data_IF_053966192639
#
_entry.id   IF_053966192639
#
_cell.length_a   1.000
_cell.length_b   1.000
_cell.length_c   1.000
_cell.angle_alpha   90.00
_cell.angle_beta   90.00
_cell.angle_gamma   90.00
#
_symmetry.space_group_name_H-M   'P 1'
#
loop_
_entity.id
_entity.type
_entity.pdbx_description
1 polymer ?
#
# COMPACT_ATOMS: atom_id res chain seq x y z
N UNK A 1 -6.35 2.80 23.18
CA UNK A 1 -7.78 2.69 22.80
C UNK A 1 -7.89 2.85 21.11
N UNK A 2 -7.65 1.71 20.72
CA UNK A 2 -7.76 1.39 19.21
C UNK A 2 -8.89 1.04 18.70
N UNK A 3 -10.11 1.30 18.50
CA UNK A 3 -11.42 1.10 18.60
C UNK A 3 -12.18 1.95 17.60
N UNK A 4 -11.39 3.27 17.11
CA UNK A 4 -12.64 4.81 17.00
C UNK A 4 -12.32 5.31 15.23
N UNK A 5 -11.08 4.37 14.49
CA UNK A 5 -10.53 4.66 12.92
C UNK A 5 -11.72 4.14 11.87
N UNK A 6 -11.98 3.08 12.11
CA UNK A 6 -12.97 2.58 10.96
C UNK A 6 -13.96 2.96 10.94
N UNK A 7 -14.12 3.80 9.93
CA UNK A 7 -15.30 4.30 9.09
C UNK A 7 -15.74 3.61 8.13
N UNK A 8 -16.54 1.70 8.59
CA UNK A 8 -17.49 1.26 7.83
C UNK A 8 -18.62 2.44 8.19
N UNK A 9 -18.85 2.87 6.84
CA UNK A 9 -20.05 3.95 7.08
C UNK A 9 -21.25 3.74 8.08
N UNK A 10 -21.06 5.00 9.22
CA UNK A 10 -21.38 5.18 10.65
C UNK A 10 -22.75 4.44 10.79
N UNK A 11 -23.16 3.14 9.76
CA UNK A 11 -24.67 3.16 9.68
C UNK A 11 -24.71 1.44 9.77
N UNK A 12 -24.03 1.15 9.89
CA UNK A 12 -23.73 -0.69 9.84
C UNK A 12 -24.02 -1.55 10.98
N UNK A 13 -24.83 -2.08 11.60
CA UNK A 13 -24.49 -2.92 12.37
C UNK A 13 -24.02 -4.48 12.38
N UNK A 14 -22.71 -4.24 13.00
CA UNK A 14 -22.02 -5.26 13.04
C UNK A 14 -21.81 -6.22 14.57
N UNK A 15 -23.04 -7.42 14.41
CA UNK A 15 -22.48 -8.20 15.97
C UNK A 15 -21.54 -8.50 16.38
N UNK A 16 -20.60 -9.62 14.94
CA UNK A 16 -19.57 -10.05 15.13
C UNK A 16 -18.71 -10.26 13.85
N UNK A 17 -17.63 -10.95 14.29
CA UNK A 17 -16.87 -11.63 12.89
C UNK A 17 -17.41 -11.97 11.48
N UNK A 18 -18.56 -12.50 11.49
CA UNK A 18 -19.21 -13.20 10.58
C UNK A 18 -20.29 -11.97 9.89
N UNK A 19 -20.50 -11.42 10.78
CA UNK A 19 -21.08 -10.38 9.95
C UNK A 19 -20.19 -9.20 8.94
N UNK A 20 -19.11 -8.76 9.91
CA UNK A 20 -17.96 -8.38 8.87
C UNK A 20 -17.72 -9.19 7.44
N UNK A 21 -17.48 -10.36 7.48
CA UNK A 21 -16.97 -11.19 6.81
C UNK A 21 -17.95 -11.18 5.63
N UNK A 22 -19.79 -11.22 5.96
CA UNK A 22 -20.36 -11.31 4.74
C UNK A 22 -20.38 -10.10 4.21
N UNK A 23 -20.72 -8.79 4.96
CA UNK A 23 -20.40 -7.32 5.03
C UNK A 23 -19.65 -7.03 3.51
N UNK A 24 -17.85 -7.37 4.26
CA UNK A 24 -16.90 -7.57 2.85
C UNK A 24 -16.87 -8.50 1.93
N UNK A 25 -17.73 -9.29 1.82
CA UNK A 25 -17.80 -9.96 0.42
C UNK A 25 -19.00 -9.36 -0.53
N UNK A 26 -20.19 -8.99 0.24
CA UNK A 26 -21.52 -7.80 -0.45
C UNK A 26 -20.57 -7.13 -1.26
N UNK A 27 -20.15 -6.37 -0.63
CA UNK A 27 -19.55 -4.58 -0.67
C UNK A 27 -18.35 -4.41 -0.78
N UNK A 28 -17.51 -5.07 -2.15
CA UNK A 28 -16.33 -5.01 -1.77
C UNK A 28 -16.35 -3.68 -2.29
N UNK A 29 -16.30 -3.21 -3.54
CA UNK A 29 -15.91 -1.80 -3.86
C UNK A 29 -15.86 -0.92 -2.88
N UNK A 30 -16.93 -0.86 -1.67
CA UNK A 30 -17.10 -0.14 -0.55
C UNK A 30 -16.26 0.05 0.48
N UNK A 31 -15.77 -1.88 0.82
CA UNK A 31 -14.84 -1.79 1.91
C UNK A 31 -13.12 -1.44 1.21
N UNK A 32 -13.21 -1.51 0.00
CA UNK A 32 -11.79 -1.30 -0.55
C UNK A 32 -11.48 -0.30 -0.31
N UNK A 33 -12.85 0.95 -1.02
CA UNK A 33 -12.30 2.34 -0.98
C UNK A 33 -12.46 2.37 0.83
N UNK A 34 -12.81 2.22 2.03
CA UNK A 34 -12.36 2.82 3.08
C UNK A 34 -11.16 1.79 3.68
N UNK A 35 -10.48 0.58 3.36
CA UNK A 35 -9.44 0.23 3.25
C UNK A 35 -8.18 1.53 2.69
N UNK A 36 -8.55 1.69 1.71
CA UNK A 36 -7.64 2.94 1.13
C UNK A 36 -7.37 4.01 1.94
N UNK A 37 -8.54 4.94 2.51
CA UNK A 37 -8.81 5.48 3.77
C UNK A 37 -8.06 5.50 4.62
N UNK A 38 -8.25 4.14 5.58
CA UNK A 38 -7.77 3.78 6.41
C UNK A 38 -5.98 3.32 6.13
N UNK A 39 -5.56 2.83 5.40
CA UNK A 39 -4.53 2.41 5.00
C UNK A 39 -3.56 4.07 4.79
N UNK A 40 -4.16 5.04 4.82
CA UNK A 40 -3.63 6.26 4.47
C UNK A 40 -3.00 6.46 3.60
N UNK A 41 -3.37 5.46 2.44
CA UNK A 41 -2.59 5.39 1.08
C UNK A 41 -2.32 7.07 0.64
N UNK A 42 -1.38 7.11 -0.16
CA UNK A 42 -0.62 8.58 -0.89
C UNK A 42 -1.14 8.18 -2.30
N UNK A 43 -1.23 9.02 -2.88
CA UNK A 43 -1.69 9.15 -3.99
C UNK A 43 -1.25 10.67 -5.08
N UNK A 44 -0.76 10.42 -6.56
CA UNK A 44 -0.86 11.73 -7.00
C UNK A 44 -2.24 12.04 -7.82
N UNK A 45 -2.91 11.06 -8.07
CA UNK A 45 -4.76 10.84 -8.20
C UNK A 45 -5.68 10.11 -7.69
N UNK A 46 -6.24 10.10 -7.01
CA UNK A 46 -7.19 9.22 -6.51
C UNK A 46 -7.85 8.63 -7.34
N UNK A 47 -8.66 6.73 -7.07
CA UNK A 47 -9.24 6.30 -8.20
C UNK A 47 -10.37 6.98 -8.33
N UNK A 48 -10.88 6.86 -9.39
CA UNK A 48 -12.42 6.75 -10.53
C UNK A 48 -13.00 5.72 -9.87
N UNK A 49 -13.17 4.51 -9.63
CA UNK A 49 -13.26 3.26 -9.11
C UNK A 49 -12.59 2.45 -8.94
N UNK A 50 -12.75 1.64 -7.69
CA UNK A 50 -12.41 0.63 -6.97
C UNK A 50 -12.53 -0.61 -7.66
N UNK A 51 -12.89 -1.28 -8.32
CA UNK A 51 -13.98 -2.40 -9.39
C UNK A 51 -15.18 -2.37 -9.93
N UNK A 52 -14.66 -3.11 -11.37
CA UNK A 52 -15.85 -3.20 -11.89
C UNK A 52 -16.86 -4.34 -11.57
N UNK A 53 -17.58 -5.03 -10.66
CA UNK A 53 -17.79 -6.24 -10.19
C UNK A 53 -18.43 -7.02 -11.52
N UNK A 54 -18.86 -6.20 -12.58
CA UNK A 54 -19.55 -6.68 -13.50
C UNK A 54 -18.58 -7.77 -14.65
N UNK A 55 -17.22 -7.07 -14.71
CA UNK A 55 -16.24 -7.81 -15.46
C UNK A 55 -15.39 -9.16 -14.44
N UNK A 56 -15.63 -10.01 -15.89
CA UNK A 56 -15.22 -11.51 -15.22
C UNK A 56 -14.07 -11.78 -15.02
N UNK A 57 -13.85 -12.44 -14.01
CA UNK A 57 -12.74 -12.61 -13.08
C UNK A 57 -11.48 -12.91 -14.42
N UNK A 58 -11.62 -13.93 -15.46
CA UNK A 58 -10.56 -14.45 -16.38
C UNK A 58 -10.14 -12.90 -17.36
N UNK A 59 -10.83 -11.90 -17.22
CA UNK A 59 -10.38 -10.57 -17.43
C UNK A 59 -9.67 -9.86 -16.50
N UNK A 60 -9.62 -10.73 -15.24
CA UNK A 60 -8.79 -9.80 -14.49
C UNK A 60 -9.05 -8.14 -14.05
N UNK A 61 -10.21 -8.06 -13.65
CA UNK A 61 -10.86 -6.82 -13.49
C UNK A 61 -9.59 -5.83 -12.95
N UNK A 62 -9.75 -4.24 -13.29
CA UNK A 62 -8.82 -3.22 -13.04
C UNK A 62 -9.38 -2.92 -11.72
N UNK A 63 -8.39 -3.03 -11.06
CA UNK A 63 -8.55 -2.38 -9.52
C UNK A 63 -8.05 -1.01 -9.20
N UNK A 64 -8.58 -0.21 -8.75
CA UNK A 64 -8.67 1.38 -8.30
C UNK A 64 -8.27 2.33 -9.61
N UNK A 65 -9.26 1.84 -10.83
CA UNK A 65 -9.11 2.34 -12.29
C UNK A 65 -9.15 3.76 -11.84
N UNK A 66 -8.14 4.89 -12.86
CA UNK A 66 -7.93 5.85 -12.81
C UNK A 66 -6.73 6.52 -11.57
N UNK A 67 -6.83 5.53 -10.38
CA UNK A 67 -5.63 6.17 -9.88
C UNK A 67 -4.21 5.83 -9.99
N UNK A 68 -3.06 7.10 -9.50
CA UNK A 68 -1.97 7.59 -9.84
C UNK A 68 -1.29 7.19 -8.78
N UNK A 69 -0.24 6.05 -8.25
CA UNK A 69 0.13 6.36 -6.99
C UNK A 69 1.66 5.81 -7.36
N UNK A 70 2.87 5.74 -6.03
CA UNK A 70 4.20 5.03 -6.03
C UNK A 70 4.22 4.30 -4.90
N UNK A 71 4.29 2.83 -5.01
CA UNK A 71 4.93 2.06 -4.30
C UNK A 71 5.74 2.31 -3.16
N UNK A 72 7.31 2.79 -3.50
CA UNK A 72 8.21 3.39 -2.90
C UNK A 72 7.83 4.62 -1.81
N UNK A 73 6.97 5.35 -2.39
CA UNK A 73 6.73 6.49 -1.67
C UNK A 73 5.56 6.37 -0.49
N UNK A 74 5.04 5.03 -0.84
CA UNK A 74 4.03 4.84 0.12
C UNK A 74 4.97 3.94 1.56
N UNK A 75 5.43 2.94 0.91
CA UNK A 75 6.50 2.12 2.03
C UNK A 75 7.52 2.95 2.69
N UNK A 76 8.13 4.17 1.84
CA UNK A 76 9.11 5.45 2.39
C UNK A 76 8.79 6.51 3.06
N UNK A 77 7.21 6.72 3.23
CA UNK A 77 6.65 7.50 3.48
C UNK A 77 7.06 7.94 5.12
N UNK A 78 7.71 7.34 5.97
CA UNK A 78 8.58 7.94 6.60
C UNK A 78 10.09 8.17 6.58
N UNK A 79 11.18 8.99 7.17
CA UNK A 79 12.02 9.38 6.95
C UNK A 79 13.02 9.54 8.36
N UNK A 80 12.63 8.92 9.27
CA UNK A 80 13.27 9.25 10.36
C UNK A 80 13.86 8.31 11.03
N UNK A 81 14.42 8.12 12.31
CA UNK A 81 15.37 7.28 13.01
C UNK A 81 14.88 5.79 13.36
N UNK A 82 13.37 5.78 13.03
CA UNK A 82 12.83 4.56 13.42
C UNK A 82 13.47 3.72 13.25
N UNK A 83 13.26 2.38 13.40
CA UNK A 83 13.59 0.89 12.69
C UNK A 83 12.96 0.59 11.37
N UNK A 84 13.58 0.58 10.40
CA UNK A 84 12.86 0.01 9.55
C UNK A 84 13.08 -1.47 9.20
N UNK A 85 14.11 -2.13 8.80
CA UNK A 85 14.95 -3.19 9.57
C UNK A 85 15.80 -3.67 10.70
N UNK A 86 15.61 -4.84 11.01
CA UNK A 86 16.62 -5.96 11.73
C UNK A 86 17.09 -6.51 10.88
N UNK A 87 18.33 -6.19 10.04
CA UNK A 87 18.93 -7.56 9.40
C UNK A 87 20.18 -8.21 9.99
N UNK A 88 19.55 -9.83 10.05
CA UNK A 88 20.59 -11.30 11.15
C UNK A 88 21.02 -12.12 10.35
N UNK A 89 22.08 -12.57 9.90
CA UNK A 89 22.59 -14.24 9.48
C UNK A 89 23.66 -14.72 10.20
N UNK A 90 23.78 -15.79 9.94
CA UNK A 90 25.08 -16.83 10.65
C UNK A 90 26.13 -16.02 10.62
N UNK A 91 26.88 -16.06 11.54
CA UNK A 91 28.21 -15.37 11.90
C UNK A 91 28.46 -13.89 11.95
N UNK A 92 26.77 -13.29 11.63
CA UNK A 92 27.37 -11.64 11.36
C UNK A 92 26.56 -10.96 12.67
N UNK A 93 27.12 -9.53 13.19
CA UNK A 93 26.13 -8.95 13.73
C UNK A 93 25.12 -8.28 13.34
N UNK A 94 23.94 -8.60 14.34
CA UNK A 94 22.99 -7.51 14.07
C UNK A 94 22.95 -6.17 13.60
N UNK A 95 22.43 -5.82 12.73
CA UNK A 95 22.43 -4.71 12.12
C UNK A 95 20.86 -3.96 12.14
N UNK A 96 20.66 -2.65 12.67
CA UNK A 96 19.29 -2.12 12.71
C UNK A 96 19.61 -1.48 11.69
N UNK A 97 18.82 -0.87 10.66
CA UNK A 97 18.54 -0.21 9.80
C UNK A 97 17.37 1.17 9.87
N UNK A 98 17.92 2.21 9.74
CA UNK A 98 16.43 2.97 10.32
C UNK A 98 15.80 3.39 8.86
N UNK A 99 14.45 3.86 8.84
CA UNK A 99 13.72 4.64 7.68
C UNK A 99 14.58 5.28 6.96
N UNK A 100 15.23 6.10 7.77
CA UNK A 100 15.84 7.95 7.02
C UNK A 100 17.32 6.51 5.90
N UNK A 101 17.88 6.21 6.50
CA UNK A 101 18.86 5.17 5.62
C UNK A 101 18.39 4.52 4.89
N UNK A 102 17.11 3.80 5.00
CA UNK A 102 16.51 3.05 3.51
C UNK A 102 15.84 4.40 2.51
N UNK A 103 15.91 5.31 2.90
CA UNK A 103 15.53 6.30 2.10
C UNK A 103 16.54 6.47 1.12
N UNK A 104 17.77 6.89 1.79
CA UNK A 104 18.58 7.61 1.34
C UNK A 104 19.06 7.07 0.46
N UNK A 105 19.17 5.60 0.73
CA UNK A 105 19.81 4.27 -0.25
C UNK A 105 18.64 3.99 -1.32
N UNK A 106 17.85 4.08 -1.03
CA UNK A 106 16.52 4.03 -2.44
C UNK A 106 16.62 5.36 -3.57
N UNK A 107 16.78 6.32 -2.44
CA UNK A 107 17.52 7.81 -3.59
C UNK A 107 18.52 7.79 -4.57
N UNK A 108 19.12 7.43 -3.74
CA UNK A 108 20.68 7.15 -4.71
C UNK A 108 20.93 6.13 -5.72
N UNK A 109 19.99 4.74 -5.55
CA UNK A 109 19.79 3.53 -6.76
C UNK A 109 19.24 4.56 -7.47
N UNK A 110 17.96 5.23 -7.56
CA UNK A 110 16.78 5.69 -7.81
C UNK A 110 17.55 6.82 -8.90
N UNK A 111 18.63 7.73 -8.52
CA UNK A 111 19.57 8.29 -9.50
C UNK A 111 20.72 7.74 -9.75
N UNK A 112 20.96 6.81 -9.92
CA UNK A 112 22.02 6.09 -10.51
C UNK A 112 21.17 5.54 -12.02
N UNK A 113 19.82 4.78 -11.25
CA UNK A 113 18.94 3.97 -12.72
C UNK A 113 19.05 5.13 -13.36
N UNK A 114 18.43 6.25 -13.39
CA UNK A 114 17.82 7.46 -13.97
C UNK A 114 18.81 7.68 -14.68
N UNK A 115 20.29 7.97 -14.40
CA UNK A 115 21.19 8.28 -14.94
C UNK A 115 21.67 7.16 -15.56
N UNK A 116 21.83 5.92 -16.00
CA UNK A 116 21.62 4.98 -16.64
C UNK A 116 21.17 4.63 -17.75
N UNK A 117 20.01 5.64 -17.85
CA UNK A 117 18.70 5.77 -18.76
C UNK A 117 17.33 4.94 -18.76
N UNK A 118 17.37 4.32 -17.00
CA UNK A 118 16.22 3.58 -17.01
C UNK A 118 14.60 4.25 -17.27
N UNK A 119 13.88 3.79 -17.54
CA UNK A 119 11.85 4.25 -18.28
C UNK A 119 11.19 3.38 -17.49
N UNK A 120 10.03 4.27 -17.24
CA UNK A 120 9.22 3.73 -16.43
C UNK A 120 8.16 2.77 -17.82
N UNK A 121 8.45 1.15 -16.73
CA UNK A 121 8.35 0.17 -17.66
C UNK A 121 9.53 -0.84 -18.02
N UNK A 122 10.72 -0.32 -17.91
CA UNK A 122 12.12 -1.05 -17.88
C UNK A 122 11.98 -2.16 -16.99
N UNK A 123 12.64 -3.32 -17.59
CA UNK A 123 12.63 -4.73 -16.46
C UNK A 123 14.10 -4.86 -16.11
N UNK A 124 14.58 -4.83 -14.42
CA UNK A 124 15.59 -5.13 -13.86
C UNK A 124 16.29 -6.21 -13.29
N UNK A 125 16.99 -7.18 -13.33
CA UNK A 125 16.90 -8.73 -13.03
C UNK A 125 17.99 -8.78 -12.49
#
# INVERSE_FOLDING_TARGET
NQKDHWKISTNIKLDGYWDLQQWSVDHIPELWAEMWDFAGMISSKKFDKVIDLNTPLEKFPVWFTGAKLNLAENLLKYRDDKIAFIATGEGRCTKKITFSEVYKEAELYAAAFRKFGLKKGDVVT
#
